data_IF_286605400652
#
_entry.id   IF_286605400652
#
_cell.length_a   1.000
_cell.length_b   1.000
_cell.length_c   1.000
_cell.angle_alpha   90.00
_cell.angle_beta   90.00
_cell.angle_gamma   90.00
#
_symmetry.space_group_name_H-M   'P 1'
#
loop_
_entity.id
_entity.type
_entity.pdbx_description
1 polymer ?
#
# COMPACT_ATOMS: atom_id res chain seq x y z
N UNK A 1 5.75 24.60 -17.68
CA UNK A 1 4.64 24.98 -18.14
C UNK A 1 3.27 24.61 -17.93
N UNK A 2 2.44 25.61 -18.02
CA UNK A 2 0.33 25.02 -17.91
C UNK A 2 0.29 25.97 -19.37
N UNK A 3 -0.18 24.94 -19.50
CA UNK A 3 -1.27 24.91 -20.86
C UNK A 3 -2.84 24.55 -20.27
N UNK A 4 -4.25 25.39 -20.87
CA UNK A 4 -5.72 24.96 -21.19
C UNK A 4 -6.49 25.54 -21.86
N UNK A 5 -7.04 25.15 -22.27
CA UNK A 5 -8.60 25.48 -23.05
C UNK A 5 -9.72 25.48 -22.18
N UNK A 6 -10.49 26.57 -22.54
CA UNK A 6 -11.48 26.38 -21.64
C UNK A 6 -12.60 26.94 -22.88
N UNK A 7 -14.43 26.00 -22.50
CA UNK A 7 -15.23 26.16 -23.21
C UNK A 7 -16.01 26.40 -22.29
N UNK A 8 -16.87 27.90 -22.69
CA UNK A 8 -18.02 28.59 -22.35
C UNK A 8 -19.26 28.34 -23.09
N UNK A 9 -20.41 27.54 -22.61
CA UNK A 9 -21.48 27.65 -23.61
C UNK A 9 -22.09 28.98 -23.35
N UNK A 10 -22.87 29.76 -24.86
CA UNK A 10 -23.78 30.49 -24.63
C UNK A 10 -25.01 29.88 -24.78
N UNK A 11 -26.09 30.57 -24.20
CA UNK A 11 -27.64 30.55 -24.68
C UNK A 11 -27.89 31.16 -25.46
N UNK A 12 -29.10 30.58 -26.15
CA UNK A 12 -29.63 31.49 -27.16
C UNK A 12 -29.84 32.98 -26.38
N UNK A 13 -30.25 32.88 -25.38
CA UNK A 13 -30.96 34.10 -24.49
C UNK A 13 -29.67 35.23 -24.05
N UNK A 14 -28.31 34.88 -24.60
CA UNK A 14 -27.66 35.53 -24.10
C UNK A 14 -26.52 35.33 -22.55
N UNK A 15 -27.04 34.48 -21.99
CA UNK A 15 -26.79 33.91 -20.78
C UNK A 15 -25.52 32.65 -20.94
N UNK A 16 -25.10 32.42 -20.12
CA UNK A 16 -23.85 31.75 -19.93
C UNK A 16 -24.47 30.42 -19.40
N UNK A 17 -24.37 29.24 -20.15
CA UNK A 17 -24.87 27.58 -19.82
C UNK A 17 -24.03 26.97 -18.78
N UNK A 18 -24.59 26.21 -18.03
CA UNK A 18 -23.94 25.94 -16.77
C UNK A 18 -22.92 24.53 -16.81
N UNK A 19 -22.91 24.19 -18.56
CA UNK A 19 -21.81 23.28 -18.81
C UNK A 19 -20.64 23.37 -19.76
N UNK A 20 -19.88 24.30 -18.66
CA UNK A 20 -18.54 24.77 -18.98
C UNK A 20 -17.77 23.62 -19.35
N UNK A 21 -16.55 23.38 -20.00
CA UNK A 21 -15.38 22.63 -20.09
C UNK A 21 -14.28 23.26 -19.58
N UNK A 22 -13.48 21.94 -19.06
CA UNK A 22 -12.00 22.70 -19.27
C UNK A 22 -11.09 21.42 -19.18
N UNK A 23 -9.84 22.05 -20.19
CA UNK A 23 -8.95 21.12 -20.30
C UNK A 23 -7.66 21.60 -20.29
N UNK A 24 -6.18 20.90 -19.32
CA UNK A 24 -5.42 21.33 -19.24
C UNK A 24 -4.31 20.77 -19.13
N UNK A 25 -3.19 21.23 -18.91
CA UNK A 25 -1.55 20.35 -19.14
C UNK A 25 -0.92 21.08 -18.25
N UNK A 26 -0.64 20.45 -17.40
CA UNK A 26 0.82 20.82 -16.28
C UNK A 26 1.73 19.80 -16.70
N UNK A 27 3.06 20.49 -16.97
CA UNK A 27 4.07 19.95 -18.14
C UNK A 27 5.64 19.97 -16.77
N UNK A 28 6.22 19.06 -16.19
CA UNK A 28 7.24 18.94 -15.77
C UNK A 28 7.51 20.14 -14.45
N UNK A 29 6.42 19.89 -13.78
CA UNK A 29 6.52 20.38 -12.27
C UNK A 29 6.70 19.72 -11.08
N UNK A 30 6.82 20.56 -10.12
CA UNK A 30 7.35 19.64 -9.05
C UNK A 30 5.87 20.41 -7.46
N UNK A 31 5.23 19.41 -7.02
CA UNK A 31 4.39 20.04 -5.97
C UNK A 31 4.95 19.41 -4.85
N UNK A 32 4.78 19.81 -3.92
CA UNK A 32 5.17 19.72 -1.94
C UNK A 32 3.55 19.05 -1.82
N UNK A 33 3.37 18.39 -1.45
CA UNK A 33 1.62 17.76 -0.69
C UNK A 33 2.33 18.16 0.44
N UNK A 34 2.90 17.80 1.54
CA UNK A 34 4.13 18.29 2.62
C UNK A 34 5.15 19.02 2.70
N UNK A 35 5.60 19.13 3.93
CA UNK A 35 7.00 19.87 3.81
C UNK A 35 8.12 18.59 3.79
N UNK A 36 7.61 17.42 3.35
CA UNK A 36 8.58 15.85 3.58
C UNK A 36 8.00 15.68 2.18
N UNK A 37 6.53 15.45 1.63
CA UNK A 37 6.45 14.76 0.21
C UNK A 37 6.56 15.78 -0.62
N UNK A 38 7.08 15.60 -1.31
CA UNK A 38 6.85 16.32 -3.11
C UNK A 38 6.95 15.13 -4.22
N UNK A 39 5.96 15.41 -4.62
CA UNK A 39 5.97 14.64 -6.28
C UNK A 39 6.76 15.25 -7.28
N UNK A 40 7.96 14.80 -7.87
CA UNK A 40 8.53 15.43 -9.19
C UNK A 40 8.26 15.55 -10.78
N UNK A 41 8.79 16.33 -11.56
CA UNK A 41 9.17 15.85 -12.64
C UNK A 41 7.45 15.07 -13.42
N UNK A 42 6.42 16.14 -12.85
CA UNK A 42 5.13 15.85 -12.69
C UNK A 42 4.84 15.84 -14.16
N UNK A 43 3.95 15.83 -14.88
CA UNK A 43 3.11 16.07 -16.08
C UNK A 43 2.02 15.59 -15.58
N UNK A 44 0.79 16.15 -16.38
CA UNK A 44 -0.69 15.92 -15.53
C UNK A 44 -1.50 16.71 -16.76
N UNK A 45 -2.70 16.05 -17.14
CA UNK A 45 -3.42 16.34 -17.91
C UNK A 45 -4.93 16.61 -17.02
N UNK A 46 -5.36 17.35 -17.10
CA UNK A 46 -6.76 17.98 -16.37
C UNK A 46 -7.81 18.16 -17.19
N UNK A 47 -8.99 17.71 -16.90
CA UNK A 47 -10.19 17.59 -17.51
C UNK A 47 -11.57 17.59 -16.65
N UNK A 48 -12.37 18.81 -17.03
CA UNK A 48 -13.02 19.33 -16.23
C UNK A 48 -14.85 19.12 -17.11
N UNK A 49 -15.77 19.01 -16.98
CA UNK A 49 -16.81 18.88 -17.70
C UNK A 49 -17.46 17.61 -18.68
N UNK A 50 -17.71 17.79 -19.89
CA UNK A 50 -17.91 16.14 -20.98
C UNK A 50 -16.85 15.18 -20.56
N UNK A 51 -17.85 14.09 -20.64
CA UNK A 51 -17.03 13.10 -20.07
C UNK A 51 -16.58 12.76 -18.62
N UNK A 52 -16.44 13.78 -18.15
CA UNK A 52 -16.54 14.10 -16.30
C UNK A 52 -17.82 13.62 -15.45
N UNK A 53 -17.81 13.24 -14.35
CA UNK A 53 -19.21 13.06 -13.78
C UNK A 53 -19.75 14.72 -13.29
N UNK A 54 -20.52 15.22 -13.31
CA UNK A 54 -20.87 16.58 -13.16
C UNK A 54 -20.21 17.75 -12.03
N UNK A 55 -19.51 18.50 -12.09
CA UNK A 55 -19.09 19.20 -11.02
C UNK A 55 -17.97 18.47 -10.38
N UNK A 56 -16.82 17.43 -11.25
CA UNK A 56 -15.86 16.90 -11.13
C UNK A 56 -14.94 17.48 -12.05
N UNK A 57 -13.59 16.75 -11.36
CA UNK A 57 -12.10 16.90 -12.21
C UNK A 57 -11.67 15.88 -12.23
N UNK A 58 -11.12 15.35 -13.37
CA UNK A 58 -10.22 14.40 -13.48
C UNK A 58 -8.86 14.52 -13.97
N UNK A 59 -7.87 14.08 -12.86
CA UNK A 59 -6.62 14.85 -12.97
C UNK A 59 -5.95 13.12 -13.68
N UNK A 60 -5.11 13.13 -15.10
CA UNK A 60 -4.18 11.88 -15.26
C UNK A 60 -2.73 12.09 -15.00
N UNK A 61 -1.96 11.39 -14.51
CA UNK A 61 -0.78 11.67 -14.23
C UNK A 61 0.06 10.80 -15.38
N UNK A 62 0.65 11.55 -16.58
CA UNK A 62 1.68 11.02 -17.56
C UNK A 62 2.82 10.92 -16.81
N UNK A 63 3.20 11.48 -16.31
CA UNK A 63 4.88 11.29 -15.73
C UNK A 63 4.78 12.10 -14.06
N UNK A 64 5.42 10.98 -13.58
CA UNK A 64 5.82 11.76 -11.96
C UNK A 64 6.70 10.54 -11.19
N UNK A 65 7.20 11.26 -10.32
CA UNK A 65 7.87 10.38 -9.41
C UNK A 65 7.41 11.00 -7.48
N UNK A 66 7.29 10.08 -6.85
CA UNK A 66 7.06 10.44 -5.44
C UNK A 66 8.02 9.73 -4.78
N UNK A 67 9.46 10.08 -4.65
CA UNK A 67 11.00 9.61 -4.18
C UNK A 67 11.11 9.02 -5.22
N UNK A 68 11.59 7.46 -5.17
CA UNK A 68 11.89 6.36 -6.01
C UNK A 68 10.39 5.97 -7.17
N UNK A 69 9.58 6.00 -6.91
CA UNK A 69 8.21 5.74 -7.22
C UNK A 69 7.58 6.39 -8.02
N UNK A 70 7.83 5.78 -9.42
CA UNK A 70 6.92 6.51 -10.96
C UNK A 70 5.68 6.21 -10.47
N UNK A 71 4.86 7.17 -10.51
CA UNK A 71 3.42 7.94 -10.84
C UNK A 71 2.45 7.14 -12.25
N UNK A 72 3.38 7.42 -13.10
CA UNK A 72 2.45 6.89 -14.70
C UNK A 72 1.46 6.21 -14.35
N UNK A 73 0.08 6.21 -15.30
CA UNK A 73 -0.95 6.26 -15.62
C UNK A 73 -1.75 6.18 -14.13
N UNK A 74 -1.40 7.21 -13.12
CA UNK A 74 -2.02 7.08 -12.08
C UNK A 74 -3.19 8.05 -12.54
N UNK A 75 -4.84 8.14 -11.61
CA UNK A 75 -5.56 8.94 -11.90
C UNK A 75 -6.31 9.53 -10.62
N UNK A 76 -6.62 10.90 -10.28
CA UNK A 76 -7.26 11.24 -9.92
C UNK A 76 -8.81 12.02 -9.71
N UNK A 77 -9.89 11.81 -9.44
CA UNK A 77 -10.93 12.08 -9.52
C UNK A 77 -11.63 12.79 -8.70
N UNK A 78 -11.89 14.06 -8.59
CA UNK A 78 -12.52 15.02 -7.73
C UNK A 78 -14.10 15.39 -8.14
N UNK A 79 -14.83 15.34 -7.09
CA UNK A 79 -16.19 15.75 -7.50
C UNK A 79 -16.80 16.43 -6.36
N UNK A 80 -16.97 17.77 -6.43
CA UNK A 80 -17.77 18.90 -5.14
C UNK A 80 -18.94 18.54 -5.46
N UNK A 81 -19.34 18.49 -3.81
CA UNK A 81 -20.66 17.86 -3.64
C UNK A 81 -21.39 19.29 -2.66
N UNK A 82 -22.49 19.92 -2.06
CA UNK A 82 -22.45 20.84 -1.18
C UNK A 82 -21.32 21.01 -0.52
N UNK A 83 -21.32 20.39 0.76
CA UNK A 83 -20.46 20.40 1.73
C UNK A 83 -19.19 19.89 1.75
N UNK A 84 -18.83 18.80 0.86
CA UNK A 84 -17.45 17.47 0.54
C UNK A 84 -17.47 17.94 -1.09
N UNK A 85 -16.20 17.50 -0.67
CA UNK A 85 -15.34 16.94 -1.83
C UNK A 85 -15.62 15.90 -1.93
N UNK A 86 -15.53 14.90 -2.56
CA UNK A 86 -14.89 13.35 -2.67
C UNK A 86 -14.13 13.34 -3.83
N UNK A 87 -13.42 12.09 -2.88
CA UNK A 87 -12.00 12.22 -3.85
C UNK A 87 -11.61 10.46 -4.20
N UNK A 88 -11.90 10.19 -5.53
CA UNK A 88 -11.14 8.57 -5.76
C UNK A 88 -9.89 8.91 -6.77
N UNK A 89 -8.86 8.12 -6.08
CA UNK A 89 -7.72 8.00 -6.60
C UNK A 89 -7.45 6.66 -7.23
N UNK A 90 -6.81 6.43 -8.55
CA UNK A 90 -6.11 4.67 -8.67
C UNK A 90 -4.93 5.57 -9.11
N UNK A 91 -3.65 5.18 -7.77
CA UNK A 91 -2.21 5.15 -8.06
C UNK A 91 -1.73 3.75 -8.35
N UNK A 92 -0.94 4.33 -9.42
CA UNK A 92 0.23 3.29 -9.98
C UNK A 92 1.93 3.64 -9.29
N UNK A 93 2.17 2.95 -8.69
CA UNK A 93 3.89 3.17 -8.03
C UNK A 93 4.56 2.15 -8.52
N UNK A 94 5.71 2.25 -9.61
CA UNK A 94 6.43 1.22 -9.89
C UNK A 94 7.85 1.87 -9.26
N UNK A 95 9.03 1.12 -9.02
CA UNK A 95 9.93 1.58 -8.59
C UNK A 95 10.65 0.66 -7.39
N UNK A 96 11.79 1.30 -6.54
CA UNK A 96 12.32 1.11 -5.43
C UNK A 96 11.37 1.51 -4.30
N UNK A 97 11.17 0.54 -3.54
CA UNK A 97 10.52 0.85 -1.82
C UNK A 97 12.47 0.76 -0.53
N UNK A 98 12.53 1.88 -0.03
CA UNK A 98 13.39 2.44 1.10
C UNK A 98 12.81 2.34 2.48
N UNK A 99 13.30 2.05 3.54
CA UNK A 99 12.85 1.96 4.61
C UNK A 99 12.60 3.43 5.55
N UNK A 100 13.29 4.63 4.64
CA UNK A 100 12.91 5.96 5.26
C UNK A 100 11.20 6.35 4.29
N UNK A 101 11.32 6.28 2.94
CA UNK A 101 10.21 6.19 2.03
C UNK A 101 8.72 5.48 2.50
N UNK A 102 8.80 4.30 2.88
CA UNK A 102 7.97 3.30 3.66
C UNK A 102 7.52 3.61 5.12
N UNK A 103 8.59 3.93 5.68
CA UNK A 103 7.94 4.97 7.07
C UNK A 103 7.38 6.41 7.18
N UNK A 104 7.51 6.72 6.43
CA UNK A 104 7.15 8.02 5.97
C UNK A 104 5.54 8.06 5.42
N UNK A 105 5.13 7.02 4.40
CA UNK A 105 4.41 6.71 3.85
C UNK A 105 3.24 6.20 4.86
N UNK A 106 4.35 5.06 5.79
CA UNK A 106 3.08 4.62 6.89
C UNK A 106 2.24 5.45 8.18
N UNK A 107 3.25 6.48 7.66
CA UNK A 107 2.88 7.82 8.94
C UNK A 107 1.75 8.34 8.74
N UNK A 108 1.41 8.45 7.18
CA UNK A 108 0.35 9.28 7.19
C UNK A 108 -1.02 8.61 6.97
N UNK A 109 -0.84 7.02 6.98
CA UNK A 109 -1.58 6.07 7.39
C UNK A 109 -1.83 5.86 8.75
N UNK A 110 -1.01 6.15 9.71
CA UNK A 110 -0.89 5.69 10.80
C UNK A 110 -0.58 4.32 11.40
N UNK A 111 0.21 3.39 10.34
CA UNK A 111 1.06 2.56 10.38
C UNK A 111 2.33 2.54 11.26
N UNK A 112 2.69 1.21 12.05
CA UNK A 112 3.37 1.78 12.64
C UNK A 112 4.95 0.86 11.77
N UNK A 113 6.27 0.95 11.98
CA UNK A 113 6.71 0.22 11.04
C UNK A 113 7.96 0.30 11.97
N UNK A 114 7.81 -0.11 13.45
CA UNK A 114 9.32 -0.08 14.48
C UNK A 114 9.66 -1.57 14.71
N UNK A 115 8.94 -2.38 14.04
CA UNK A 115 9.54 -4.36 13.94
C UNK A 115 10.28 -3.79 12.88
N UNK A 116 10.75 -3.10 11.96
CA UNK A 116 11.86 -3.44 11.16
C UNK A 116 12.72 -2.00 11.22
N UNK A 117 14.10 -2.71 10.81
CA UNK A 117 14.96 -1.62 10.88
C UNK A 117 15.35 -1.28 9.57
N UNK A 118 15.48 -1.94 8.76
CA UNK A 118 15.06 -1.33 7.44
C UNK A 118 14.98 -2.29 6.27
N UNK A 119 14.36 -1.71 5.19
CA UNK A 119 13.51 -2.20 4.21
C UNK A 119 14.02 -1.82 2.76
N UNK A 120 14.43 -2.66 1.93
CA UNK A 120 14.83 -2.21 0.52
C UNK A 120 14.28 -3.47 0.15
N UNK A 121 14.09 -2.86 -1.11
CA UNK A 121 13.16 -3.92 -2.62
C UNK A 121 12.34 -3.35 -3.88
N UNK A 122 11.43 -3.68 -4.76
CA UNK A 122 11.18 -3.72 -5.61
C UNK A 122 9.51 -4.06 -6.02
N UNK A 123 9.09 -3.08 -5.84
CA UNK A 123 7.46 -3.32 -6.21
C UNK A 123 6.44 -2.49 -7.59
N UNK A 124 5.71 -3.04 -7.75
CA UNK A 124 5.07 -2.50 -8.88
C UNK A 124 3.30 -2.45 -8.00
N UNK A 125 2.89 -1.54 -7.96
CA UNK A 125 1.74 -1.27 -6.76
C UNK A 125 0.57 -0.49 -7.55
N UNK A 126 -0.79 -1.14 -7.47
CA UNK A 126 -1.64 -0.06 -7.57
C UNK A 126 -2.50 0.01 -6.28
N UNK A 127 -2.89 1.25 -6.17
CA UNK A 127 -3.69 1.79 -4.84
C UNK A 127 -4.45 2.71 -5.32
N UNK A 128 -6.09 1.90 -4.89
CA UNK A 128 -7.10 2.60 -4.44
C UNK A 128 -7.26 3.08 -3.68
N UNK A 129 -7.67 4.66 -3.68
CA UNK A 129 -7.96 5.39 -2.31
C UNK A 129 -9.17 6.48 -2.61
N UNK A 130 -9.97 5.97 -1.30
CA UNK A 130 -11.28 6.92 -1.45
C UNK A 130 -11.32 7.80 -0.01
N UNK A 131 -11.51 9.23 -0.56
CA UNK A 131 -12.19 9.72 1.03
C UNK A 131 -12.92 11.40 0.74
N UNK A 132 -13.64 11.20 1.64
CA UNK A 132 -14.12 12.87 1.60
C UNK A 132 -12.87 13.89 2.34
N UNK A 133 -13.53 15.51 1.34
CA UNK A 133 -12.77 16.14 2.34
C UNK A 133 -14.13 17.26 2.66
N UNK A 134 -13.91 17.87 3.61
CA UNK A 134 -14.87 18.57 4.35
C UNK A 134 -14.60 20.18 4.00
N UNK A 135 -15.37 21.47 4.00
CA UNK A 135 -15.65 22.26 3.88
C UNK A 135 -14.26 23.06 4.65
N UNK A 136 -13.58 22.09 5.64
CA UNK A 136 -12.26 22.61 6.35
C UNK A 136 -11.01 21.99 5.91
N UNK A 137 -11.00 21.25 5.03
CA UNK A 137 -10.42 20.37 4.20
C UNK A 137 -9.75 18.84 5.39
N UNK A 138 -10.73 18.38 6.41
CA UNK A 138 -10.74 17.54 7.11
C UNK A 138 -10.93 16.42 6.11
N UNK A 139 -10.38 15.23 6.35
CA UNK A 139 -10.06 13.82 5.83
C UNK A 139 -11.11 13.31 6.41
N UNK A 140 -12.06 13.08 5.74
CA UNK A 140 -13.00 11.77 6.17
C UNK A 140 -13.46 10.72 5.48
N UNK A 141 -14.13 9.26 6.19
CA UNK A 141 -13.82 8.20 5.01
C UNK A 141 -13.06 7.79 4.34
N UNK A 142 -12.03 7.80 4.61
CA UNK A 142 -10.69 7.09 4.46
C UNK A 142 -10.84 5.55 4.65
N UNK A 143 -10.18 5.34 3.03
CA UNK A 143 -10.45 4.06 2.64
C UNK A 143 -9.74 3.55 1.61
N UNK A 144 -8.54 2.68 1.81
CA UNK A 144 -7.75 2.48 0.62
C UNK A 144 -7.20 0.46 0.35
N UNK A 145 -7.42 0.17 -0.79
CA UNK A 145 -6.72 -1.28 -1.13
C UNK A 145 -5.61 -1.02 -2.35
N UNK A 146 -4.46 -1.65 -2.03
CA UNK A 146 -3.57 -1.83 -2.71
C UNK A 146 -3.44 -3.33 -3.11
N UNK A 147 -2.93 -3.55 -4.11
CA UNK A 147 -2.60 -4.86 -4.70
C UNK A 147 -1.31 -4.90 -6.02
N UNK A 148 -0.91 -5.76 -5.95
CA UNK A 148 0.65 -5.72 -6.94
C UNK A 148 1.20 -7.01 -6.89
N UNK A 149 2.59 -6.66 -7.17
CA UNK A 149 3.80 -7.30 -7.15
C UNK A 149 4.88 -6.92 -6.30
N UNK A 150 5.49 -7.60 -5.65
CA UNK A 150 6.72 -7.20 -4.75
C UNK A 150 7.93 -8.41 -5.59
N UNK A 151 8.31 -8.01 -6.62
CA UNK A 151 9.96 -8.53 -6.94
C UNK A 151 10.69 -8.59 -5.80
N UNK A 152 11.01 -8.19 -5.26
CA UNK A 152 11.99 -8.77 -3.91
C UNK A 152 11.69 -7.71 -3.16
N UNK A 153 11.85 -7.83 -1.94
CA UNK A 153 11.45 -7.23 -0.30
C UNK A 153 12.64 -7.88 0.24
N UNK A 154 13.79 -6.72 1.06
CA UNK A 154 14.84 -7.18 2.37
C UNK A 154 14.03 -6.46 3.32
N UNK A 155 13.68 -7.25 4.26
CA UNK A 155 13.49 -6.42 5.71
C UNK A 155 14.58 -7.08 6.70
N UNK A 156 15.24 -6.17 7.11
CA UNK A 156 15.67 -6.42 8.60
C UNK A 156 15.06 -6.49 10.17
N UNK A 157 15.53 -6.76 10.85
CA UNK A 157 14.28 -7.18 12.21
C UNK A 157 15.34 -6.48 12.97
N UNK A 158 14.88 -5.79 14.20
CA UNK A 158 15.82 -5.70 15.35
C UNK A 158 15.66 -6.85 16.40
N UNK A 159 14.36 -7.52 16.78
CA UNK A 159 14.73 -8.53 17.71
C UNK A 159 15.29 -9.73 16.99
N UNK A 160 16.17 -9.95 17.44
CA UNK A 160 17.39 -11.01 16.86
C UNK A 160 17.16 -12.03 18.02
N UNK A 161 16.81 -11.47 19.48
CA UNK A 161 16.95 -12.25 20.49
C UNK A 161 15.84 -13.76 20.68
N UNK A 162 14.58 -12.83 20.50
CA UNK A 162 13.32 -13.43 20.49
C UNK A 162 13.49 -14.80 19.20
N UNK A 163 13.28 -14.16 18.44
CA UNK A 163 13.46 -15.10 17.31
C UNK A 163 14.44 -16.30 17.10
N UNK A 164 15.81 -15.60 17.53
CA UNK A 164 17.17 -16.55 17.40
C UNK A 164 16.54 -17.70 18.40
N UNK A 165 15.78 -17.24 19.70
CA UNK A 165 15.08 -18.43 20.21
C UNK A 165 14.70 -19.92 20.02
N UNK A 166 13.96 -19.26 19.15
CA UNK A 166 13.21 -20.63 18.39
C UNK A 166 14.12 -20.75 16.99
N UNK A 167 14.35 -20.12 15.98
CA UNK A 167 14.98 -20.05 14.75
C UNK A 167 17.05 -19.91 15.02
N UNK A 168 17.68 -20.59 15.41
CA UNK A 168 19.12 -20.07 16.04
C UNK A 168 19.55 -19.79 14.31
N UNK A 169 19.48 -19.91 13.39
CA UNK A 169 20.22 -20.00 12.84
C UNK A 169 19.66 -18.69 11.56
N UNK A 170 18.56 -18.10 12.23
CA UNK A 170 18.11 -16.62 11.82
C UNK A 170 18.76 -15.50 11.69
N UNK A 171 19.60 -15.02 10.71
CA UNK A 171 20.49 -14.17 10.54
C UNK A 171 20.16 -12.45 10.71
N UNK A 172 18.67 -12.29 10.79
CA UNK A 172 17.60 -11.19 11.21
C UNK A 172 17.51 -10.37 9.63
N UNK A 173 17.29 -11.72 8.81
CA UNK A 173 16.88 -10.70 7.36
C UNK A 173 15.70 -12.00 6.96
N UNK A 174 15.08 -11.53 6.56
CA UNK A 174 13.91 -11.80 5.85
C UNK A 174 14.14 -11.33 4.36
N UNK A 175 13.55 -12.06 2.96
CA UNK A 175 13.68 -11.93 1.89
C UNK A 175 12.53 -12.52 1.11
N UNK A 176 11.43 -11.36 0.99
CA UNK A 176 10.54 -12.06 0.24
C UNK A 176 10.86 -11.25 -1.61
N UNK A 177 10.83 -12.62 -2.32
CA UNK A 177 10.79 -12.80 -3.94
C UNK A 177 9.18 -13.02 -4.63
N UNK A 178 8.99 -12.45 -5.76
CA UNK A 178 8.22 -12.88 -6.78
C UNK A 178 6.27 -13.14 -6.11
N UNK A 179 6.24 -11.88 -4.93
CA UNK A 179 5.19 -11.88 -4.07
C UNK A 179 4.29 -10.83 -4.38
N UNK A 180 3.37 -11.54 -4.70
CA UNK A 180 1.72 -11.10 -4.86
C UNK A 180 1.52 -10.07 -3.39
N UNK A 181 0.64 -8.97 -3.42
CA UNK A 181 0.52 -8.32 -2.12
C UNK A 181 -0.74 -8.19 -2.44
N UNK A 182 -2.41 -8.21 -1.29
CA UNK A 182 -2.77 -7.46 -1.37
C UNK A 182 -3.33 -6.83 0.04
N UNK A 183 -3.53 -5.37 0.20
CA UNK A 183 -3.52 -5.11 0.96
C UNK A 183 -4.92 -4.56 1.44
N UNK A 184 -5.70 -4.11 2.27
CA UNK A 184 -7.06 -3.38 2.49
C UNK A 184 -7.36 -2.56 3.67
N UNK A 185 -7.93 -1.68 3.40
CA UNK A 185 -8.51 -0.76 4.56
C UNK A 185 -9.79 -0.01 4.53
N UNK A 186 -10.24 -0.37 5.70
CA UNK A 186 -11.65 -0.14 6.46
C UNK A 186 -11.63 0.80 7.58
N UNK A 187 -13.18 1.31 7.72
CA UNK A 187 -13.34 1.75 8.59
C UNK A 187 -13.44 0.62 10.28
N UNK A 188 -13.63 -0.74 9.50
CA UNK A 188 -13.37 -1.63 11.23
C UNK A 188 -12.22 -2.67 10.60
N UNK A 189 -11.43 -2.56 9.52
CA UNK A 189 -10.60 -4.04 9.42
C UNK A 189 -9.65 -3.46 8.49
N UNK A 190 -8.63 -3.74 8.74
CA UNK A 190 -7.86 -4.19 8.01
C UNK A 190 -6.54 -5.27 7.94
N UNK A 191 -6.79 -5.71 6.24
CA UNK A 191 -6.24 -6.83 5.83
C UNK A 191 -5.17 -6.87 4.78
N UNK A 192 -4.40 -8.17 5.09
CA UNK A 192 -2.99 -8.07 4.44
C UNK A 192 -2.92 -9.34 3.92
N UNK A 193 -2.57 -9.65 2.80
CA UNK A 193 -2.51 -11.00 1.84
C UNK A 193 -1.42 -11.24 1.52
N UNK A 194 -0.41 -12.16 1.41
CA UNK A 194 0.91 -11.91 0.69
C UNK A 194 0.54 -13.71 0.34
N UNK A 195 1.07 -13.86 -0.66
CA UNK A 195 1.67 -14.81 -1.59
C UNK A 195 3.02 -14.48 -2.51
N UNK A 196 3.95 -15.67 -2.06
CA UNK A 196 5.05 -15.92 -3.22
C UNK A 196 6.26 -16.66 -2.17
N UNK A 197 7.11 -16.20 -2.55
CA UNK A 197 8.22 -16.97 -1.90
C UNK A 197 8.83 -16.00 -0.59
N UNK A 198 9.32 -16.84 0.58
CA UNK A 198 10.06 -16.43 1.46
C UNK A 198 11.40 -16.69 1.84
N UNK A 199 12.33 -16.17 1.91
CA UNK A 199 14.04 -16.43 2.54
C UNK A 199 13.88 -16.22 3.94
N UNK A 200 14.49 -16.82 4.60
CA UNK A 200 14.35 -17.03 6.41
C UNK A 200 16.13 -17.15 6.29
N UNK A 201 16.49 -18.50 6.01
CA UNK A 201 17.96 -19.12 6.03
C UNK A 201 18.37 -18.40 5.16
N UNK A 202 18.53 -19.97 4.58
CA UNK A 202 19.50 -19.95 3.49
C UNK A 202 18.25 -20.27 1.90
N UNK A 203 17.28 -20.90 1.90
CA UNK A 203 16.58 -21.23 0.75
C UNK A 203 15.26 -20.40 0.55
N UNK A 204 14.20 -20.84 -0.49
CA UNK A 204 13.44 -19.63 -0.62
C UNK A 204 12.42 -20.91 -0.53
N UNK A 205 11.94 -20.67 0.38
CA UNK A 205 9.96 -21.32 0.30
C UNK A 205 8.81 -20.51 0.05
N UNK A 206 7.71 -21.55 -0.42
CA UNK A 206 6.94 -20.58 -0.64
C UNK A 206 5.80 -20.43 0.21
N UNK A 207 5.16 -19.63 0.56
CA UNK A 207 4.42 -19.00 1.56
C UNK A 207 2.96 -18.03 0.92
N UNK A 208 2.11 -19.02 2.17
CA UNK A 208 0.79 -17.53 1.58
C UNK A 208 0.48 -16.79 2.76
N UNK A 209 -0.01 -16.13 3.38
CA UNK A 209 -0.42 -15.56 4.42
C UNK A 209 -1.10 -14.25 4.47
N UNK A 210 -2.71 -14.43 5.32
CA UNK A 210 -3.27 -13.53 5.99
C UNK A 210 -3.47 -13.06 7.04
N UNK A 211 -3.45 -11.70 7.30
CA UNK A 211 -3.62 -11.22 8.11
C UNK A 211 -4.89 -9.84 8.61
N UNK A 212 -5.58 -10.45 9.03
CA UNK A 212 -6.50 -9.25 9.87
C UNK A 212 -6.72 -8.56 11.09
N UNK A 213 -6.65 -7.50 10.91
CA UNK A 213 -6.68 -6.56 12.22
C UNK A 213 -8.31 -5.96 12.47
N UNK A 214 -8.61 -6.24 13.40
CA UNK A 214 -10.20 -5.88 13.43
C UNK A 214 -10.21 -4.47 14.49
N UNK A 215 -10.33 -2.97 14.05
CA UNK A 215 -10.04 -2.10 14.84
C UNK A 215 -10.99 -1.84 15.94
N UNK A 216 -12.27 -2.61 15.93
CA UNK A 216 -13.85 -2.25 16.97
C UNK A 216 -13.17 -3.55 17.78
N UNK A 217 -12.94 -4.73 17.58
CA UNK A 217 -12.49 -5.57 18.43
C UNK A 217 -10.27 -5.70 19.25
N UNK A 218 -10.21 -4.91 18.44
CA UNK A 218 -8.35 -4.97 18.50
C UNK A 218 -8.19 -6.17 18.67
N UNK A 219 -8.57 -6.95 17.57
CA UNK A 219 -8.11 -8.65 17.37
C UNK A 219 -7.32 -8.48 16.00
N UNK A 220 -6.29 -9.64 15.79
CA UNK A 220 -5.50 -9.93 15.32
C UNK A 220 -6.09 -11.69 14.83
N UNK A 221 -6.14 -11.53 13.25
CA UNK A 221 -6.78 -13.17 12.88
C UNK A 221 -5.40 -13.67 12.35
N UNK A 222 -4.61 -14.24 12.04
CA UNK A 222 -3.32 -14.80 11.49
C UNK A 222 -3.74 -16.18 10.60
N UNK A 223 -3.72 -16.32 9.50
CA UNK A 223 -3.80 -17.58 8.79
C UNK A 223 -2.83 -17.77 7.77
N UNK A 224 -2.23 -18.63 7.85
CA UNK A 224 -1.24 -19.22 6.72
C UNK A 224 -0.16 -20.78 6.87
N UNK A 225 0.29 -20.83 5.33
CA UNK A 225 1.06 -22.18 4.82
C UNK A 225 2.06 -21.54 4.43
N UNK A 226 3.29 -22.15 4.49
CA UNK A 226 4.49 -22.31 3.98
C UNK A 226 5.03 -24.04 3.86
N UNK A 227 5.71 -23.85 2.20
CA UNK A 227 6.20 -25.51 2.66
C UNK A 227 8.12 -25.00 2.61
N UNK A 228 8.47 -25.76 3.58
CA UNK A 228 9.31 -25.80 4.16
C UNK A 228 10.38 -27.04 3.94
N UNK A 229 10.08 -27.77 2.70
CA UNK A 229 10.31 -29.03 2.12
C UNK A 229 12.33 -28.29 1.85
N UNK A 230 12.56 -27.49 1.50
CA UNK A 230 13.91 -27.02 1.06
C UNK A 230 14.87 -25.96 2.29
N UNK A 231 13.95 -25.87 3.36
CA UNK A 231 14.63 -25.16 4.77
C UNK A 231 15.13 -26.14 5.85
N UNK A 232 16.44 -26.02 6.04
CA UNK A 232 16.80 -26.33 6.97
C UNK A 232 15.71 -26.07 8.38
N UNK A 233 15.73 -26.66 9.56
CA UNK A 233 14.99 -26.03 10.59
C UNK A 233 16.06 -26.87 11.43
N UNK A 234 16.02 -26.07 12.80
CA UNK A 234 16.81 -26.55 14.34
C UNK A 234 15.95 -26.07 15.43
N UNK A 235 15.42 -26.49 15.98
CA UNK A 235 14.65 -25.80 16.88
C UNK A 235 14.92 -26.86 18.47
N UNK A 236 15.97 -26.80 18.93
CA UNK A 236 16.79 -26.93 20.25
C UNK A 236 15.76 -26.92 20.76
N UNK A 237 15.04 -26.03 21.48
CA UNK A 237 14.30 -26.50 22.97
C UNK A 237 13.38 -27.63 22.69
N UNK A 238 12.73 -27.90 21.77
CA UNK A 238 11.89 -28.69 20.86
C UNK A 238 12.47 -30.12 20.90
N UNK A 239 14.22 -30.52 20.98
CA UNK A 239 14.84 -31.39 20.02
C UNK A 239 14.30 -31.63 18.74
N UNK A 240 13.65 -30.94 17.86
CA UNK A 240 13.68 -31.13 16.48
C UNK A 240 14.52 -30.79 15.56
N UNK A 241 14.87 -31.33 14.62
CA UNK A 241 15.65 -30.99 13.52
C UNK A 241 15.00 -31.95 12.34
N UNK A 242 15.36 -30.79 11.43
CA UNK A 242 14.92 -31.13 9.97
C UNK A 242 15.75 -31.07 8.98
N UNK A 243 16.10 -31.62 8.10
CA UNK A 243 17.26 -31.75 7.17
C UNK A 243 16.73 -31.03 5.40
N UNK A 244 17.57 -30.56 4.97
CA UNK A 244 16.96 -30.26 3.65
C UNK A 244 16.20 -31.00 2.64
N UNK A 245 15.20 -31.06 1.99
CA UNK A 245 14.89 -31.93 0.87
C UNK A 245 13.48 -32.85 1.59
N UNK A 246 13.49 -32.60 3.35
CA UNK A 246 12.47 -33.38 3.90
C UNK A 246 11.11 -32.90 3.57
N UNK A 247 9.91 -33.42 3.20
CA UNK A 247 8.92 -32.66 3.02
C UNK A 247 8.51 -32.23 4.23
N UNK A 248 7.83 -30.68 4.67
CA UNK A 248 7.62 -30.16 5.51
C UNK A 248 6.54 -29.40 5.25
N UNK A 249 5.19 -28.78 6.04
CA UNK A 249 4.45 -27.45 6.10
C UNK A 249 4.19 -27.26 6.99
N UNK A 250 4.39 -25.86 7.13
CA UNK A 250 4.31 -24.67 8.53
C UNK A 250 2.82 -24.48 8.08
N UNK A 251 1.58 -24.83 9.23
CA UNK A 251 0.21 -24.41 9.62
C UNK A 251 0.22 -23.30 10.27
N UNK A 252 0.05 -22.08 9.93
CA UNK A 252 -0.73 -20.98 10.87
C UNK A 252 -2.03 -20.50 11.03
N UNK A 253 -2.50 -20.70 12.03
CA UNK A 253 -3.74 -20.33 12.53
C UNK A 253 -4.20 -19.55 14.23
N UNK A 254 -3.67 -18.32 14.06
CA UNK A 254 -3.71 -17.58 15.12
C UNK A 254 -4.86 -16.34 15.62
N UNK A 255 -5.40 -16.27 16.72
CA UNK A 255 -6.41 -15.68 16.48
C UNK A 255 -5.62 -14.84 18.30
N UNK A 256 -5.71 -13.52 18.55
CA UNK A 256 -5.34 -12.83 19.57
C UNK A 256 -6.01 -11.45 19.76
N UNK A 257 -6.77 -11.05 20.85
CA UNK A 257 -6.98 -9.52 21.08
C UNK A 257 -6.04 -9.34 22.15
N UNK A 258 -5.80 -7.62 21.73
CA UNK A 258 -4.95 -7.04 22.40
C UNK A 258 -5.26 -7.15 23.85
N UNK A 259 -4.58 -7.00 24.69
CA UNK A 259 -4.86 -6.78 26.12
C UNK A 259 -5.42 -7.33 27.08
N UNK A 260 -6.31 -8.79 26.34
CA UNK A 260 -6.66 -9.82 26.45
C UNK A 260 -6.49 -11.43 26.88
N UNK A 261 -6.04 -11.87 25.66
CA UNK A 261 -5.55 -13.38 25.93
C UNK A 261 -5.47 -14.29 24.74
N UNK A 262 -4.63 -14.87 24.59
CA UNK A 262 -3.85 -15.42 23.17
C UNK A 262 -4.77 -16.81 22.90
N UNK A 263 -5.63 -17.15 21.70
CA UNK A 263 -6.13 -18.59 21.53
C UNK A 263 -5.24 -19.17 20.08
N UNK A 264 -4.02 -19.96 20.36
CA UNK A 264 -3.54 -20.94 19.09
C UNK A 264 -4.76 -21.62 19.06
N UNK A 265 -4.52 -21.85 18.05
CA UNK A 265 -5.38 -23.30 16.96
C UNK A 265 -4.81 -23.98 16.38
N UNK A 266 -5.32 -25.58 16.67
CA UNK A 266 -4.43 -26.44 16.11
C UNK A 266 -4.30 -26.68 14.90
#
# INVERSE_FOLDING_TARGET
>A
NLEGEFAIPFKPDGNIGKDYEFSGKVSNASINLTKKFSIKNLTTEISYGKGVENNGFIVIIKKGSLFDLELAGSTINLKREENETKIKSLLHTNGKLSFSEIKLISSLFGLKTNFFKDINGTADLKTNIKFDLDNKFKIKNLSYSTEGDIASLKLYTEDKKTIKKYLPLFDSKITLKDTNIKFTKSKSDQIIELNGLIKINDQFDSFKIKNKYNYNKKSFDIKGTADLTDSTINISKLNYKKNYGKKSELIIDVNFILDKHYHIRD
#
